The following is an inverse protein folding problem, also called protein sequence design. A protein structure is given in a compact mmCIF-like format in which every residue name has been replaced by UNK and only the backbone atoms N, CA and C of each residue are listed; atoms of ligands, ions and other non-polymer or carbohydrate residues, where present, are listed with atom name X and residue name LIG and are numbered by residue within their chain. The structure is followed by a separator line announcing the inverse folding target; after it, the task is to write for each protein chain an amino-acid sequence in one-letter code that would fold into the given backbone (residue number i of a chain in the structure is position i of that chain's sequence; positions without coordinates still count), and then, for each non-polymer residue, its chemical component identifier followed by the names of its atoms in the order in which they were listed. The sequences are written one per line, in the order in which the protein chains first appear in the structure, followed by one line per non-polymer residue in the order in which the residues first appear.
data_IF_170169926441
#
_entry.id   IF_170169926441
#
_cell.length_a   1.000
_cell.length_b   1.000
_cell.length_c   1.000
_cell.angle_alpha   90.00
_cell.angle_beta   90.00
_cell.angle_gamma   90.00
#
_symmetry.space_group_name_H-M   'P 1'
#
loop_
_entity.id
_entity.type
_entity.pdbx_description
1 polymer ?
#
# COMPACT_ATOMS: atom_id res chain seq x y z
N UNK A 1 -8.05 21.63 -37.63
CA UNK A 1 -7.79 20.42 -36.45
C UNK A 1 -6.30 20.14 -36.52
N UNK A 2 -5.57 20.53 -35.40
CA UNK A 2 -3.97 20.94 -34.97
C UNK A 2 -3.66 19.51 -34.31
N UNK A 3 -3.58 18.91 -35.04
CA UNK A 3 -2.84 17.46 -34.70
C UNK A 3 -2.01 17.52 -33.38
N UNK A 4 -2.39 17.76 -32.44
CA UNK A 4 -1.38 17.74 -31.08
C UNK A 4 -0.62 16.63 -30.90
N UNK A 5 0.28 16.43 -31.52
CA UNK A 5 1.32 15.19 -31.28
C UNK A 5 1.41 14.81 -29.74
N UNK A 6 0.69 13.51 -29.43
CA UNK A 6 1.35 13.69 -27.93
C UNK A 6 2.43 13.09 -27.62
N UNK A 7 3.93 13.56 -28.84
CA UNK A 7 5.46 13.13 -28.71
C UNK A 7 5.58 14.93 -27.54
N UNK A 8 4.55 15.93 -28.07
CA UNK A 8 5.61 17.26 -27.68
C UNK A 8 4.79 17.70 -26.40
N UNK A 9 3.79 17.06 -26.03
CA UNK A 9 3.92 17.41 -24.60
C UNK A 9 4.65 16.43 -23.55
N UNK A 10 5.41 15.49 -23.89
CA UNK A 10 6.51 15.21 -23.04
C UNK A 10 7.79 16.18 -23.67
N UNK A 11 7.80 16.63 -23.95
CA UNK A 11 9.35 17.37 -24.85
C UNK A 11 9.17 18.48 -23.75
N UNK A 12 8.28 19.83 -23.86
CA UNK A 12 8.54 20.51 -23.20
C UNK A 12 8.25 20.82 -21.68
N UNK A 13 7.50 19.66 -21.30
CA UNK A 13 7.51 19.23 -19.96
C UNK A 13 9.16 18.80 -19.12
N UNK A 14 9.90 18.34 -20.05
CA UNK A 14 11.04 17.57 -19.83
C UNK A 14 12.32 18.89 -19.09
N UNK A 15 12.13 18.33 -17.70
CA UNK A 15 13.41 18.98 -16.98
C UNK A 15 14.72 19.43 -17.90
N UNK A 16 15.25 20.46 -18.04
CA UNK A 16 16.52 20.99 -18.25
C UNK A 16 17.70 19.70 -17.70
N UNK A 17 18.94 18.96 -17.99
CA UNK A 17 19.78 18.10 -17.55
C UNK A 17 20.52 19.27 -16.41
N UNK A 18 20.57 19.83 -16.10
CA UNK A 18 20.98 20.60 -15.07
C UNK A 18 19.84 21.04 -14.04
N UNK A 19 18.56 21.10 -14.28
CA UNK A 19 17.46 21.00 -12.92
C UNK A 19 17.02 19.60 -12.87
N UNK A 20 16.97 18.90 -13.51
CA UNK A 20 16.76 17.08 -13.39
C UNK A 20 18.30 17.07 -12.42
N UNK A 21 19.26 17.08 -12.61
CA UNK A 21 20.59 16.91 -11.57
C UNK A 21 20.14 17.29 -9.98
N UNK A 22 19.53 18.56 -9.60
CA UNK A 22 18.91 19.05 -9.10
C UNK A 22 18.17 18.19 -8.12
N UNK A 23 17.30 17.82 -8.41
CA UNK A 23 15.84 17.08 -8.58
C UNK A 23 16.27 15.64 -7.90
N UNK A 24 17.33 14.86 -8.54
CA UNK A 24 17.79 13.86 -8.37
C UNK A 24 18.71 13.74 -7.20
N UNK A 25 19.65 14.86 -6.73
CA UNK A 25 20.26 14.89 -5.58
C UNK A 25 19.35 15.21 -4.17
N UNK A 26 18.60 16.00 -4.53
CA UNK A 26 17.02 16.40 -3.63
C UNK A 26 16.28 14.77 -3.80
N UNK A 27 16.10 14.11 -4.22
CA UNK A 27 15.42 13.02 -4.18
C UNK A 27 16.15 11.43 -3.33
N UNK A 28 17.81 11.85 -3.84
CA UNK A 28 18.70 10.59 -3.59
C UNK A 28 19.29 11.26 -1.51
N UNK A 29 18.55 12.78 -1.25
CA UNK A 29 19.34 12.76 -0.14
C UNK A 29 17.80 12.40 1.43
N UNK A 30 16.59 11.81 0.54
CA UNK A 30 16.57 10.95 1.35
C UNK A 30 15.71 10.81 3.13
N UNK A 31 15.20 12.25 3.07
CA UNK A 31 14.82 12.32 4.53
C UNK A 31 13.34 11.20 4.82
N UNK A 32 13.05 10.50 3.93
CA UNK A 32 12.07 9.76 3.91
C UNK A 32 12.32 8.28 3.29
N UNK A 33 13.76 8.28 3.84
CA UNK A 33 14.00 6.65 3.65
C UNK A 33 13.97 6.45 5.01
N UNK A 34 12.66 5.71 5.34
CA UNK A 34 12.93 4.62 6.54
C UNK A 34 13.03 3.16 6.30
N UNK A 35 13.73 2.70 7.06
CA UNK A 35 13.99 0.76 7.06
C UNK A 35 12.50 0.28 7.05
N UNK A 36 12.08 0.15 5.86
CA UNK A 36 10.56 -0.64 5.91
C UNK A 36 10.91 -2.09 5.79
N UNK A 37 10.30 -2.65 7.01
CA UNK A 37 10.21 -3.97 7.51
C UNK A 37 9.13 -4.28 6.30
N UNK A 38 9.94 -5.54 5.78
CA UNK A 38 8.88 -5.99 4.90
C UNK A 38 7.15 -6.55 4.85
N UNK A 39 6.41 -6.33 4.54
CA UNK A 39 5.44 -6.32 4.70
C UNK A 39 5.20 -8.08 4.58
N UNK A 40 4.35 -8.44 5.56
CA UNK A 40 4.04 -9.54 5.85
C UNK A 40 2.25 -9.95 6.00
N UNK A 41 1.78 -10.21 4.83
CA UNK A 41 0.77 -9.99 3.98
C UNK A 41 -0.14 -11.71 5.15
N UNK A 42 1.10 -12.81 4.95
CA UNK A 42 -0.18 -13.75 5.03
C UNK A 42 0.22 -13.70 6.75
N UNK A 43 0.72 -13.31 7.57
CA UNK A 43 0.23 -12.48 9.14
C UNK A 43 -0.40 -12.58 9.25
N UNK A 44 -1.09 -11.05 8.55
CA UNK A 44 -2.22 -10.28 9.03
C UNK A 44 -3.30 -11.05 8.56
N UNK A 45 -3.56 -12.03 7.52
CA UNK A 45 -4.59 -12.37 7.27
C UNK A 45 -4.89 -13.91 8.43
N UNK A 46 -4.10 -14.48 8.23
CA UNK A 46 -4.00 -15.56 9.92
C UNK A 46 -4.12 -15.06 11.34
N UNK A 47 -3.86 -13.51 11.42
CA UNK A 47 -4.87 -13.27 12.58
C UNK A 47 -6.15 -12.68 12.25
N UNK A 48 -6.16 -12.14 11.00
CA UNK A 48 -7.89 -12.01 10.95
C UNK A 48 -8.42 -12.97 11.02
N UNK A 49 -7.81 -14.39 10.42
CA UNK A 49 -8.77 -15.33 10.18
C UNK A 49 -9.05 -16.27 11.70
N UNK A 50 -7.82 -16.30 12.31
CA UNK A 50 -7.70 -17.07 13.79
C UNK A 50 -8.92 -16.02 14.41
N UNK A 51 -8.92 -15.06 14.95
CA UNK A 51 -9.71 -13.75 15.82
C UNK A 51 -11.48 -14.33 15.22
N UNK A 52 -11.81 -14.72 13.82
CA UNK A 52 -13.36 -14.73 13.61
C UNK A 52 -13.19 -16.36 13.62
N UNK A 53 -12.65 -17.21 13.71
CA UNK A 53 -12.60 -18.83 13.96
C UNK A 53 -12.65 -18.39 15.57
N UNK A 54 -11.93 -18.13 16.37
CA UNK A 54 -12.46 -17.87 17.79
C UNK A 54 -13.59 -17.22 17.97
N UNK A 55 -14.06 -16.36 17.51
CA UNK A 55 -15.68 -15.29 18.25
C UNK A 55 -16.46 -16.37 17.51
N UNK A 56 -16.37 -17.44 16.55
CA UNK A 56 -17.34 -18.21 15.58
C UNK A 56 -17.55 -19.19 17.07
N UNK A 57 -16.50 -19.92 17.42
CA UNK A 57 -16.90 -21.26 18.43
C UNK A 57 -17.07 -20.66 19.70
N UNK A 58 -16.96 -19.40 19.86
CA UNK A 58 -17.64 -18.89 21.61
C UNK A 58 -18.89 -18.72 21.36
N UNK A 59 -19.23 -18.18 20.21
CA UNK A 59 -20.69 -17.62 19.98
C UNK A 59 -21.50 -19.08 19.81
N UNK A 60 -21.05 -19.98 19.20
CA UNK A 60 -21.58 -21.52 19.39
C UNK A 60 -21.81 -21.99 21.14
N UNK A 61 -20.71 -21.90 21.43
CA UNK A 61 -19.95 -22.50 22.56
C UNK A 61 -21.34 -22.02 23.67
N UNK A 62 -21.79 -20.37 23.45
CA UNK A 62 -22.82 -19.60 24.46
C UNK A 62 -24.04 -20.14 24.21
N UNK A 63 -24.29 -20.41 22.65
CA UNK A 63 -25.46 -20.53 22.06
C UNK A 63 -25.88 -22.30 22.68
N UNK A 64 -24.87 -22.58 22.30
CA UNK A 64 -25.25 -24.56 23.10
C UNK A 64 -25.55 -24.53 24.74
N UNK A 65 -24.66 -23.65 25.39
CA UNK A 65 -24.96 -23.80 27.08
C UNK A 65 -26.25 -22.75 27.19
N UNK A 66 -26.75 -21.79 26.81
CA UNK A 66 -28.16 -21.06 26.74
C UNK A 66 -29.32 -21.91 26.66
N UNK A 67 -28.84 -23.15 25.90
CA UNK A 67 -30.49 -24.09 25.31
C UNK A 67 -30.73 -23.52 24.48
N UNK A 68 -30.57 -22.47 23.98
CA UNK A 68 -31.05 -21.91 22.22
C UNK A 68 -30.82 -23.01 21.24
N UNK A 69 -31.71 -23.86 21.12
CA UNK A 69 -32.19 -24.33 19.89
C UNK A 69 -32.96 -23.92 18.64
#
# INVERSE_FOLDING_TARGET
MDQFRGSDIGEERRLKPEDQAKVDEFCSTGVNSVERKPFKPFRMMLLLIGVTIVFSILSQMVARWSGIY
#
